data_IF_170974225154
#
_entry.id   IF_170974225154
#
_cell.length_a   1.000
_cell.length_b   1.000
_cell.length_c   1.000
_cell.angle_alpha   90.00
_cell.angle_beta   90.00
_cell.angle_gamma   90.00
#
_symmetry.space_group_name_H-M   'P 1'
#
loop_
_entity.id
_entity.type
_entity.pdbx_description
1 polymer ?
#
# COMPACT_ATOMS: atom_id res chain seq x y z
N UNK A 1 38.21 -40.51 35.48
CA UNK A 1 37.95 -39.46 34.37
C UNK A 1 36.72 -39.40 33.94
N UNK A 2 36.21 -38.23 33.71
CA UNK A 2 34.50 -37.90 33.07
C UNK A 2 35.23 -37.64 31.84
N UNK A 3 34.49 -37.71 30.89
CA UNK A 3 34.50 -37.70 29.60
C UNK A 3 33.43 -36.43 29.37
N UNK A 4 33.99 -34.74 29.22
CA UNK A 4 32.72 -33.88 28.75
C UNK A 4 32.35 -34.26 27.15
N UNK A 5 31.07 -34.51 27.16
CA UNK A 5 30.53 -34.47 25.80
C UNK A 5 30.19 -33.04 25.10
N UNK A 6 30.96 -32.42 24.50
CA UNK A 6 30.65 -30.81 24.21
C UNK A 6 29.60 -30.76 22.96
N UNK A 7 29.01 -30.41 23.35
CA UNK A 7 27.30 -30.64 22.32
C UNK A 7 28.00 -28.81 21.72
N UNK A 8 28.32 -28.84 20.04
CA UNK A 8 28.75 -27.73 19.38
C UNK A 8 27.47 -26.88 19.06
N UNK A 9 27.48 -25.73 19.43
CA UNK A 9 26.45 -24.73 19.32
C UNK A 9 25.97 -25.25 17.80
N UNK A 10 24.36 -24.91 18.26
CA UNK A 10 23.35 -24.84 17.40
C UNK A 10 24.14 -23.68 16.31
N UNK A 11 24.22 -23.82 14.68
CA UNK A 11 24.59 -23.20 13.95
C UNK A 11 23.38 -22.12 13.92
N UNK A 12 23.19 -20.86 13.93
CA UNK A 12 22.01 -20.10 13.55
C UNK A 12 22.57 -19.33 12.22
N UNK A 13 22.08 -20.65 11.35
CA UNK A 13 21.61 -20.41 10.38
C UNK A 13 20.67 -19.53 9.99
N UNK A 14 21.34 -18.07 10.06
CA UNK A 14 20.22 -16.73 9.86
C UNK A 14 19.79 -17.39 7.97
N UNK A 15 18.75 -18.22 8.25
CA UNK A 15 17.64 -17.77 7.24
C UNK A 15 17.47 -16.78 6.47
N UNK A 16 18.70 -16.44 5.51
CA UNK A 16 18.06 -15.40 4.47
C UNK A 16 16.95 -15.64 3.96
N UNK A 17 15.65 -15.45 4.13
CA UNK A 17 14.50 -15.49 3.53
C UNK A 17 14.70 -13.96 2.64
N UNK A 18 14.48 -14.45 1.49
CA UNK A 18 14.71 -13.14 0.96
C UNK A 18 13.19 -12.27 1.07
N UNK A 19 13.18 -11.31 1.26
CA UNK A 19 12.24 -10.21 1.42
C UNK A 19 10.98 -10.89 0.97
N UNK A 20 9.84 -11.13 1.90
CA UNK A 20 8.66 -11.52 1.72
C UNK A 20 7.92 -10.16 0.97
N UNK A 21 8.26 -10.00 -0.61
CA UNK A 21 6.64 -8.76 -1.20
C UNK A 21 5.51 -8.94 -0.78
N UNK A 22 5.03 -8.33 -0.49
CA UNK A 22 3.36 -8.19 0.09
C UNK A 22 2.76 -7.03 -0.26
N UNK A 23 1.24 -7.26 -0.53
CA UNK A 23 0.41 -6.46 -0.70
C UNK A 23 0.00 -6.43 0.32
N UNK A 24 -1.02 -5.33 0.83
CA UNK A 24 -1.30 -4.46 2.05
C UNK A 24 -2.88 -4.11 1.49
N UNK A 25 -4.06 -4.24 1.85
CA UNK A 25 -5.30 -4.26 1.64
C UNK A 25 -5.78 -3.37 3.00
N UNK A 26 -5.95 -1.93 2.53
CA UNK A 26 -6.73 -1.25 3.60
C UNK A 26 -8.10 -0.99 3.71
N UNK A 27 -9.22 -1.19 4.01
CA UNK A 27 -10.63 -1.06 3.66
C UNK A 27 -10.64 -0.27 4.91
N UNK A 28 -11.55 0.92 4.52
CA UNK A 28 -12.21 1.89 5.39
C UNK A 28 -14.10 1.04 5.21
N UNK A 29 -14.21 1.41 6.65
CA UNK A 29 -15.86 0.67 7.24
C UNK A 29 -17.29 1.35 5.74
N UNK A 30 -17.97 -0.26 5.74
CA UNK A 30 -18.94 -0.37 4.87
C UNK A 30 -17.83 0.11 3.33
N UNK A 31 -16.76 -0.25 3.20
CA UNK A 31 -16.47 -0.44 1.76
C UNK A 31 -16.36 -1.85 1.22
N UNK A 32 -16.57 -2.01 0.39
CA UNK A 32 -16.64 -3.57 -0.46
C UNK A 32 -15.26 -3.97 -1.04
N UNK A 33 -14.84 -5.11 -0.59
CA UNK A 33 -14.32 -5.92 -1.25
C UNK A 33 -14.04 -5.65 -3.09
N UNK A 34 -12.88 -4.59 -3.06
CA UNK A 34 -12.54 -4.98 -4.54
C UNK A 34 -12.88 -6.23 -5.57
N UNK A 35 -13.87 -6.42 -6.29
CA UNK A 35 -13.75 -7.82 -7.01
C UNK A 35 -12.83 -8.31 -8.18
N UNK A 36 -12.06 -6.96 -8.42
CA UNK A 36 -10.85 -7.41 -8.99
C UNK A 36 -9.33 -7.44 -8.27
N UNK A 37 -9.60 -7.93 -7.11
CA UNK A 37 -8.62 -7.93 -6.69
C UNK A 37 -8.73 -9.41 -5.75
N UNK A 38 -7.99 -10.21 -6.51
CA UNK A 38 -7.51 -11.57 -6.07
C UNK A 38 -6.64 -11.73 -5.02
N UNK A 39 -7.48 -12.19 -3.59
CA UNK A 39 -5.93 -12.81 -3.14
C UNK A 39 -4.92 -13.72 -3.45
N UNK A 40 -5.54 -14.93 -4.31
CA UNK A 40 -4.47 -15.85 -4.86
C UNK A 40 -3.51 -14.87 -6.16
N UNK A 41 -3.63 -13.92 -6.45
CA UNK A 41 -3.34 -13.88 -7.85
C UNK A 41 -1.62 -12.66 -7.33
N UNK A 42 -1.59 -12.24 -6.01
CA UNK A 42 -0.63 -11.21 -5.65
C UNK A 42 0.28 -12.07 -4.50
N UNK A 43 0.64 -12.82 -4.59
CA UNK A 43 1.73 -13.54 -3.18
C UNK A 43 1.17 -13.54 -1.97
N UNK A 44 1.99 -13.21 -1.11
CA UNK A 44 1.36 -12.83 0.31
C UNK A 44 0.68 -11.51 0.65
N UNK A 45 -0.43 -11.47 1.13
CA UNK A 45 -1.47 -10.70 1.59
C UNK A 45 -1.57 -10.27 2.59
N UNK A 46 -1.78 -8.92 3.71
CA UNK A 46 -2.24 -8.26 4.75
C UNK A 46 -3.14 -7.59 4.36
N UNK A 47 -4.08 -7.82 5.06
CA UNK A 47 -5.40 -7.19 5.52
C UNK A 47 -5.55 -5.79 6.53
N UNK A 48 -6.13 -4.67 6.32
CA UNK A 48 -6.68 -4.06 7.74
C UNK A 48 -7.84 -3.51 7.02
N UNK A 49 -9.17 -4.30 8.10
CA UNK A 49 -10.35 -3.45 7.77
C UNK A 49 -11.06 -3.00 8.90
N UNK A 50 -11.53 -2.06 8.98
CA UNK A 50 -12.38 -1.44 9.64
C UNK A 50 -13.29 -2.32 10.18
N UNK A 51 -13.42 -3.03 11.61
CA UNK A 51 -14.79 -3.61 11.56
C UNK A 51 -15.56 -3.24 12.44
N UNK A 52 -15.75 -1.58 12.70
CA UNK A 52 -17.10 -1.03 13.14
C UNK A 52 -16.71 0.36 12.68
N UNK A 53 -18.07 1.65 12.86
CA UNK A 53 -18.06 2.73 12.47
C UNK A 53 -17.84 2.89 13.83
N UNK A 54 -16.18 3.04 13.98
CA UNK A 54 -15.26 4.21 14.62
C UNK A 54 -15.21 5.32 14.12
N UNK A 55 -14.59 5.91 15.15
CA UNK A 55 -13.95 7.31 14.33
C UNK A 55 -12.58 7.26 13.16
N UNK A 56 -12.81 7.79 12.66
CA UNK A 56 -12.22 7.74 10.92
C UNK A 56 -10.35 7.33 11.29
N UNK A 57 -9.99 8.19 12.08
CA UNK A 57 -8.78 8.58 12.61
C UNK A 57 -8.47 6.98 13.26
N UNK A 58 -9.39 6.58 13.76
CA UNK A 58 -8.93 5.03 13.95
C UNK A 58 -8.38 4.02 13.28
N UNK A 59 -8.89 3.74 11.82
CA UNK A 59 -8.07 3.03 11.13
C UNK A 59 -6.48 3.35 10.78
N UNK A 60 -6.09 5.03 10.74
CA UNK A 60 -5.06 5.59 10.71
C UNK A 60 -3.85 4.92 11.69
N UNK A 61 -4.50 4.40 12.93
CA UNK A 61 -3.25 4.23 14.09
C UNK A 61 -3.36 2.61 13.55
N UNK A 62 -4.70 1.44 13.82
CA UNK A 62 -4.71 0.34 13.25
C UNK A 62 -3.50 -0.10 11.80
N UNK A 63 -3.65 1.02 10.80
CA UNK A 63 -3.11 0.73 9.65
C UNK A 63 -1.20 0.92 10.34
N UNK A 64 -1.41 1.98 11.15
CA UNK A 64 0.44 2.38 11.25
C UNK A 64 0.61 1.13 12.13
N UNK A 65 0.33 0.59 13.29
CA UNK A 65 0.62 -0.50 14.52
C UNK A 65 0.92 -1.68 13.25
N UNK A 66 -0.06 -2.30 12.24
CA UNK A 66 0.14 -3.26 11.50
C UNK A 66 1.08 -3.51 10.67
N UNK A 67 1.35 -2.39 10.10
CA UNK A 67 2.27 -1.70 8.94
C UNK A 67 3.45 -2.20 9.87
N UNK A 68 4.03 -1.51 10.96
CA UNK A 68 5.26 -1.70 11.70
C UNK A 68 5.42 -3.24 12.43
N UNK A 69 4.62 -3.79 12.99
CA UNK A 69 4.36 -5.48 12.83
C UNK A 69 4.96 -6.43 11.94
N UNK A 70 4.40 -5.88 10.96
CA UNK A 70 4.90 -6.25 9.33
C UNK A 70 6.33 -6.37 9.14
N UNK A 71 6.85 -4.71 9.12
CA UNK A 71 8.46 -4.61 8.82
C UNK A 71 8.69 -5.37 9.56
N UNK A 72 8.89 -5.41 10.92
CA UNK A 72 9.54 -5.99 11.91
C UNK A 72 9.38 -7.26 11.87
N UNK A 73 9.52 -8.25 11.00
CA UNK A 73 9.34 -9.84 11.19
C UNK A 73 9.98 -9.85 9.11
N UNK A 74 10.20 -8.39 8.53
CA UNK A 74 10.93 -8.85 7.50
C UNK A 74 9.50 -7.93 6.05
N UNK A 75 9.05 -8.05 6.69
CA UNK A 75 7.80 -8.34 5.04
C UNK A 75 8.30 -6.68 5.00
N UNK A 76 8.05 -6.80 2.93
CA UNK A 76 8.32 -5.23 2.30
C UNK A 76 7.00 -4.88 1.50
N UNK A 77 6.29 -4.17 1.71
CA UNK A 77 5.40 -3.47 1.22
C UNK A 77 5.43 -3.55 -0.11
N UNK A 78 5.24 -3.99 -1.29
CA UNK A 78 5.65 -3.18 -2.95
C UNK A 78 3.93 -3.07 -3.12
N UNK A 79 3.17 -3.03 -2.73
CA UNK A 79 2.10 -2.53 -3.04
C UNK A 79 1.04 -2.77 -2.02
N UNK A 80 0.25 -1.11 -2.05
CA UNK A 80 -0.68 -1.03 -0.90
C UNK A 80 -1.85 -0.39 -1.93
N UNK A 81 -2.87 -0.91 -1.05
CA UNK A 81 -4.66 -0.84 -1.67
C UNK A 81 -5.34 -0.38 -0.51
N UNK A 82 -5.61 1.13 -1.17
CA UNK A 82 -6.72 1.93 0.17
C UNK A 82 -8.01 1.58 -0.98
N UNK A 83 -9.41 1.09 -0.21
CA UNK A 83 -10.60 0.54 -0.70
C UNK A 83 -10.96 1.37 0.42
N UNK A 84 -12.18 2.85 -0.52
CA UNK A 84 -12.37 3.91 0.48
C UNK A 84 -13.84 3.94 0.01
N UNK A 85 -15.00 4.08 1.63
CA UNK A 85 -15.96 3.87 1.11
C UNK A 85 -17.12 4.99 0.93
N UNK A 86 -16.22 5.97 0.15
CA UNK A 86 -16.78 7.10 -0.61
C UNK A 86 -17.11 8.35 0.43
N UNK A 87 -17.64 8.42 1.55
CA UNK A 87 -17.69 9.31 2.98
C UNK A 87 -16.73 10.69 2.51
N UNK A 88 -17.49 11.36 2.44
CA UNK A 88 -17.38 12.74 1.95
C UNK A 88 -17.70 13.95 3.64
N UNK A 89 -17.51 13.57 4.20
CA UNK A 89 -17.51 14.03 5.71
C UNK A 89 -16.30 14.87 5.87
N UNK A 90 -16.06 15.97 6.55
CA UNK A 90 -14.75 16.42 6.65
C UNK A 90 -13.98 15.53 7.33
N UNK A 91 -14.51 14.74 8.48
CA UNK A 91 -13.49 14.29 9.49
C UNK A 91 -13.14 12.49 8.26
N UNK A 92 -13.68 12.05 7.58
CA UNK A 92 -13.49 10.68 6.80
C UNK A 92 -12.57 11.80 5.62
N UNK A 93 -12.76 12.53 4.88
CA UNK A 93 -11.94 13.15 4.13
C UNK A 93 -10.28 13.40 4.76
N UNK A 94 -10.31 14.22 5.86
CA UNK A 94 -8.77 14.29 6.66
C UNK A 94 -8.02 12.66 6.61
N UNK A 95 -8.91 12.04 7.78
CA UNK A 95 -8.13 10.69 8.18
C UNK A 95 -7.94 10.02 6.70
N UNK A 96 -8.76 10.10 5.73
CA UNK A 96 -8.45 9.04 4.16
C UNK A 96 -7.13 10.04 4.18
N UNK A 97 -7.43 11.33 3.74
CA UNK A 97 -5.67 12.38 3.23
C UNK A 97 -4.41 11.65 4.37
N UNK A 98 -4.59 11.68 5.50
CA UNK A 98 -3.46 11.59 6.44
C UNK A 98 -3.25 9.80 6.32
N UNK A 99 -3.60 8.96 6.05
CA UNK A 99 -3.61 7.76 5.48
C UNK A 99 -2.65 7.53 4.50
N UNK A 100 -3.45 7.96 3.61
CA UNK A 100 -2.98 7.97 2.52
C UNK A 100 -1.42 8.40 2.19
N UNK A 101 -1.54 10.13 2.65
CA UNK A 101 0.03 10.48 2.98
C UNK A 101 0.99 9.55 3.68
N UNK A 102 0.40 9.10 4.88
CA UNK A 102 1.49 8.00 5.75
C UNK A 102 1.87 6.96 5.17
N UNK A 103 0.98 6.23 4.20
CA UNK A 103 1.32 5.03 3.39
C UNK A 103 2.27 5.29 1.80
N UNK A 104 2.04 6.47 1.78
CA UNK A 104 2.91 7.02 0.52
C UNK A 104 4.45 7.36 1.30
N UNK A 105 4.13 7.69 1.81
CA UNK A 105 5.79 7.89 2.98
C UNK A 105 6.32 6.75 2.85
N UNK A 106 5.56 5.95 3.26
CA UNK A 106 6.21 4.58 3.82
C UNK A 106 6.97 4.17 2.16
N UNK A 107 6.28 4.01 1.21
CA UNK A 107 6.51 3.37 0.22
C UNK A 107 7.51 4.29 -0.52
N UNK A 108 7.92 5.57 0.11
CA UNK A 108 8.77 6.65 -0.60
C UNK A 108 10.23 5.95 0.21
N UNK A 109 9.74 5.69 1.44
CA UNK A 109 11.04 5.16 2.28
C UNK A 109 12.15 3.79 2.08
N UNK A 110 11.53 3.38 0.73
CA UNK A 110 11.66 1.90 0.46
C UNK A 110 11.77 2.64 -1.13
N UNK A 111 11.73 3.73 -1.62
CA UNK A 111 12.14 3.89 -2.87
C UNK A 111 11.20 3.11 -3.83
N UNK A 112 10.10 2.89 -3.84
CA UNK A 112 9.53 1.93 -4.84
C UNK A 112 8.15 1.32 -4.19
N UNK A 113 7.42 0.68 -4.98
CA UNK A 113 6.18 0.22 -5.07
C UNK A 113 5.05 0.69 -5.85
N UNK A 114 3.75 0.68 -5.16
CA UNK A 114 2.67 1.09 -6.05
C UNK A 114 0.85 1.46 -4.39
N UNK A 115 1.22 2.51 -4.91
CA UNK A 115 -0.23 2.93 -3.81
C UNK A 115 -1.30 2.49 -4.86
N UNK A 116 -2.53 2.44 -4.93
CA UNK A 116 -3.84 2.30 -5.41
C UNK A 116 -4.98 2.91 -4.23
N UNK A 117 -5.36 3.73 -4.61
CA UNK A 117 -6.67 4.24 -4.14
C UNK A 117 -7.79 3.66 -5.00
N UNK A 118 -8.84 3.24 -4.61
CA UNK A 118 -9.93 2.98 -5.22
C UNK A 118 -11.45 3.36 -4.09
N UNK A 119 -12.85 4.14 -5.15
CA UNK A 119 -13.81 3.77 -4.43
C UNK A 119 -14.67 3.17 -5.68
N UNK A 120 -15.71 2.49 -5.11
CA UNK A 120 -16.58 1.68 -5.90
C UNK A 120 -17.32 3.03 -6.73
N UNK A 121 -17.84 2.82 -7.90
CA UNK A 121 -18.70 3.73 -8.77
C UNK A 121 -20.00 3.64 -8.52
N UNK A 122 -20.49 3.48 -7.82
CA UNK A 122 -21.81 3.28 -6.55
C UNK A 122 -21.81 4.52 -5.80
N UNK A 123 -21.11 4.49 -5.33
CA UNK A 123 -21.11 6.10 -4.55
C UNK A 123 -20.77 7.15 -4.87
N UNK A 124 -20.56 7.25 -6.13
CA UNK A 124 -21.23 8.77 -6.81
C UNK A 124 -19.97 9.44 -7.42
N UNK A 125 -19.89 10.48 -8.13
CA UNK A 125 -19.26 11.24 -8.77
C UNK A 125 -18.21 12.29 -7.61
N UNK A 126 -19.19 12.65 -6.59
CA UNK A 126 -18.46 13.59 -5.18
C UNK A 126 -17.08 12.76 -4.72
N UNK A 127 -17.55 11.43 -4.48
CA UNK A 127 -16.83 10.90 -3.98
C UNK A 127 -15.46 10.61 -4.83
N UNK A 128 -15.49 10.49 -6.09
CA UNK A 128 -14.57 9.84 -7.15
C UNK A 128 -13.87 11.36 -7.07
N UNK A 129 -14.10 12.22 -7.37
CA UNK A 129 -14.04 13.96 -7.42
C UNK A 129 -12.84 14.24 -6.13
N UNK A 130 -13.35 14.16 -4.71
CA UNK A 130 -12.57 13.96 -3.68
C UNK A 130 -11.26 13.17 -3.97
N UNK A 131 -11.16 11.50 -4.28
CA UNK A 131 -10.37 10.80 -4.40
C UNK A 131 -9.20 11.21 -5.69
N UNK A 132 -10.01 11.74 -6.61
CA UNK A 132 -8.88 12.38 -7.73
C UNK A 132 -7.90 13.48 -7.41
N UNK A 133 -8.95 14.56 -6.08
CA UNK A 133 -8.33 15.64 -5.94
C UNK A 133 -7.11 15.05 -4.66
N UNK A 134 -7.44 14.11 -3.89
CA UNK A 134 -6.49 13.60 -3.10
C UNK A 134 -5.58 12.67 -3.55
N UNK A 135 -5.63 12.38 -4.64
CA UNK A 135 -5.30 11.58 -5.89
C UNK A 135 -3.99 12.85 -6.49
N UNK A 136 -4.12 14.27 -6.86
CA UNK A 136 -3.36 15.20 -7.35
C UNK A 136 -2.64 15.64 -6.21
N UNK A 137 -3.01 15.57 -5.17
CA UNK A 137 -2.36 15.74 -3.57
C UNK A 137 -1.04 15.50 -3.33
N UNK A 138 -1.48 13.68 -3.89
CA UNK A 138 -0.39 12.62 -3.26
C UNK A 138 0.85 12.50 -4.40
N UNK A 139 0.40 12.78 -5.71
CA UNK A 139 1.03 12.76 -7.00
C UNK A 139 2.76 14.43 -6.18
N UNK A 140 2.02 15.75 -6.65
CA UNK A 140 3.10 16.14 -5.72
C UNK A 140 3.59 15.65 -4.82
N UNK A 141 3.63 14.80 -3.76
CA UNK A 141 4.22 14.59 -2.41
C UNK A 141 5.24 13.30 -3.03
N UNK A 142 5.18 12.87 -3.89
CA UNK A 142 5.43 11.66 -4.51
C UNK A 142 6.45 11.91 -5.61
N UNK A 143 6.99 13.04 -5.90
CA UNK A 143 7.64 12.98 -6.66
C UNK A 143 9.21 12.84 -6.51
N UNK A 144 10.00 12.90 -7.28
CA UNK A 144 11.33 12.21 -6.58
C UNK A 144 11.84 10.76 -5.98
N UNK A 145 10.71 9.73 -6.49
CA UNK A 145 10.77 8.20 -6.49
C UNK A 145 9.81 7.81 -7.20
N UNK A 146 10.26 6.25 -7.35
CA UNK A 146 9.84 5.33 -8.16
C UNK A 146 8.58 4.89 -7.80
N UNK A 147 7.59 5.51 -6.74
CA UNK A 147 6.74 4.58 -6.25
C UNK A 147 5.43 5.29 -7.20
N UNK A 148 4.84 4.25 -7.73
CA UNK A 148 3.27 4.42 -8.75
C UNK A 148 2.46 4.71 -7.62
N UNK A 149 1.77 6.09 -8.18
CA UNK A 149 0.11 5.88 -7.46
C UNK A 149 -1.11 5.62 -8.86
N UNK A 150 -1.68 4.65 -8.43
CA UNK A 150 -3.07 4.47 -8.94
C UNK A 150 -4.24 4.58 -8.46
N UNK A 151 -5.40 4.81 -9.18
CA UNK A 151 -6.56 5.43 -8.64
C UNK A 151 -7.38 4.66 -9.54
N UNK A 152 -8.50 3.57 -9.11
CA UNK A 152 -9.47 3.06 -9.31
C UNK A 152 -11.04 3.51 -9.00
N UNK A 153 -11.47 4.02 -9.89
CA UNK A 153 -13.06 4.34 -10.00
C UNK A 153 -13.74 3.46 -10.70
N UNK A 154 -14.63 2.40 -9.90
CA UNK A 154 -15.31 1.21 -10.78
C UNK A 154 -14.43 0.69 -11.66
N UNK A 155 -14.39 0.90 -12.99
CA UNK A 155 -13.73 0.00 -13.90
C UNK A 155 -12.88 0.88 -14.52
N UNK A 156 -12.98 1.89 -14.29
CA UNK A 156 -12.23 2.62 -14.82
C UNK A 156 -10.20 2.86 -13.58
N UNK A 157 -9.70 2.90 -14.55
CA UNK A 157 -7.97 2.47 -13.50
C UNK A 157 -7.36 3.91 -14.14
N UNK A 158 -6.77 4.94 -13.58
CA UNK A 158 -5.64 5.82 -13.63
C UNK A 158 -4.45 5.63 -13.20
N UNK A 159 -3.42 5.84 -14.03
CA UNK A 159 -2.36 5.69 -13.46
C UNK A 159 -1.02 6.84 -13.31
N UNK A 160 -0.47 7.36 -12.74
CA UNK A 160 0.88 8.61 -12.45
C UNK A 160 1.49 7.80 -13.60
N UNK A 161 2.29 8.47 -14.75
CA UNK A 161 3.06 8.29 -15.47
C UNK A 161 4.41 7.84 -14.44
N UNK A 162 4.95 6.73 -15.06
CA UNK A 162 6.38 6.35 -14.19
C UNK A 162 6.96 7.66 -14.32
N UNK A 163 8.37 7.98 -13.15
CA UNK A 163 9.10 9.48 -13.59
C UNK A 163 9.92 9.15 -14.90
N UNK A 164 10.73 10.39 -15.48
CA UNK A 164 10.73 10.84 -17.12
C UNK A 164 12.16 9.85 -17.40
N UNK A 165 12.68 9.98 -16.27
CA UNK A 165 14.04 9.04 -16.16
C UNK A 165 13.97 7.29 -16.83
N UNK A 166 12.50 6.91 -16.78
CA UNK A 166 12.56 5.52 -16.93
C UNK A 166 12.17 5.35 -18.73
N UNK A 167 11.74 6.32 -19.24
CA UNK A 167 11.21 6.56 -20.25
C UNK A 167 11.81 7.02 -21.35
N UNK A 168 12.93 7.93 -21.01
CA UNK A 168 14.24 7.88 -22.23
C UNK A 168 15.00 6.62 -22.71
N UNK A 169 15.41 5.99 -21.05
CA UNK A 169 15.85 4.74 -21.48
C UNK A 169 15.14 3.53 -22.46
N UNK A 170 13.82 3.55 -22.23
CA UNK A 170 12.76 2.92 -22.90
C UNK A 170 12.82 3.16 -24.20
N UNK A 171 13.02 4.54 -24.54
CA UNK A 171 12.69 4.54 -25.88
C UNK A 171 13.48 4.20 -26.44
N UNK A 172 15.34 5.10 -26.00
CA UNK A 172 16.71 4.48 -26.26
C UNK A 172 17.19 3.14 -26.56
N UNK A 173 16.20 2.53 -25.71
CA UNK A 173 15.80 0.52 -26.58
C UNK A 173 15.23 0.39 -26.92
N UNK A 174 14.69 0.68 -27.46
CA UNK A 174 13.82 0.38 -28.70
C UNK A 174 14.24 1.15 -30.01
N UNK A 175 15.14 1.95 -30.15
CA UNK A 175 15.51 2.70 -31.19
C UNK A 175 17.24 2.19 -31.37
N UNK A 176 17.73 1.54 -30.90
CA UNK A 176 18.59 0.46 -31.30
C UNK A 176 18.31 -0.57 -31.41
#
# INVERSE_FOLDING_TARGET
>A
MRGYMTIPPRSVTKDYRAPRFATLVVIEFSAAWPEWLSPSAHGDMAIVAQHYEGHPSSLVTQVAMRTTKLEAVGWKLGRIVLVTNGRCDADSIASRSVLARGLLARLKANNTGELLMTVDAKQGERAASRLLSLAATLERSRRGSDVILSLRIGDSVYRSPKPLADQVVAEERRAG
#
